data_IF_814810787233
#
_entry.id   IF_814810787233
#
_cell.length_a   1.000
_cell.length_b   1.000
_cell.length_c   1.000
_cell.angle_alpha   90.00
_cell.angle_beta   90.00
_cell.angle_gamma   90.00
#
_symmetry.space_group_name_H-M   'P 1'
#
loop_
_entity.id
_entity.type
_entity.pdbx_description
1 polymer ?
#
# COMPACT_ATOMS: atom_id res chain seq x y z
N UNK A 1 -33.92 -47.20 33.71
CA UNK A 1 -33.13 -46.87 32.91
C UNK A 1 -32.30 -47.67 32.28
N UNK A 2 -32.43 -49.50 32.88
CA UNK A 2 -31.59 -50.43 32.01
C UNK A 2 -31.89 -51.02 31.40
N UNK A 3 -32.98 -50.72 30.53
CA UNK A 3 -33.53 -51.48 28.99
C UNK A 3 -33.15 -50.69 28.06
N UNK A 4 -32.40 -49.14 27.75
CA UNK A 4 -31.67 -48.64 26.47
C UNK A 4 -30.72 -49.20 26.83
N UNK A 5 -30.12 -49.59 28.01
CA UNK A 5 -28.42 -49.83 27.84
C UNK A 5 -28.14 -51.37 27.27
N UNK A 6 -29.11 -52.42 27.60
CA UNK A 6 -29.20 -53.91 26.75
C UNK A 6 -29.17 -53.41 25.52
N UNK A 7 -30.23 -53.01 24.92
CA UNK A 7 -29.93 -52.52 23.35
C UNK A 7 -28.96 -52.07 23.01
N UNK A 8 -28.40 -50.82 23.25
CA UNK A 8 -27.25 -50.22 22.92
C UNK A 8 -26.23 -51.24 22.91
N UNK A 9 -26.16 -52.01 23.74
CA UNK A 9 -24.98 -53.12 23.98
C UNK A 9 -24.89 -54.06 23.02
N UNK A 10 -26.19 -54.54 22.59
CA UNK A 10 -26.46 -55.46 21.29
C UNK A 10 -26.27 -54.98 19.76
N UNK A 11 -26.21 -53.63 19.64
CA UNK A 11 -25.92 -52.73 18.42
C UNK A 11 -24.78 -51.63 18.64
N UNK A 12 -23.83 -51.85 19.63
CA UNK A 12 -22.35 -51.28 19.38
C UNK A 12 -21.75 -50.70 18.22
N UNK A 13 -21.65 -51.79 17.25
CA UNK A 13 -20.86 -51.51 16.01
C UNK A 13 -21.62 -50.81 15.49
N UNK A 14 -23.16 -50.96 15.13
CA UNK A 14 -23.66 -50.13 14.53
C UNK A 14 -23.52 -48.65 14.32
N UNK A 15 -23.72 -48.28 15.94
CA UNK A 15 -23.93 -46.91 16.49
C UNK A 15 -22.05 -46.31 15.62
N UNK A 16 -21.38 -47.20 16.17
CA UNK A 16 -19.93 -47.34 15.98
C UNK A 16 -19.41 -46.55 14.51
N UNK A 17 -20.26 -47.49 13.42
CA UNK A 17 -20.35 -46.94 12.18
C UNK A 17 -20.85 -45.61 11.88
N UNK A 18 -22.23 -45.78 12.12
CA UNK A 18 -22.79 -44.59 11.20
C UNK A 18 -22.65 -43.28 12.71
N UNK A 19 -21.67 -43.42 13.15
CA UNK A 19 -21.26 -41.73 14.14
C UNK A 19 -19.68 -41.73 13.24
N UNK A 20 -19.14 -43.08 12.64
CA UNK A 20 -18.19 -42.67 11.90
C UNK A 20 -17.99 -42.27 10.69
N UNK A 21 -19.20 -42.82 10.00
CA UNK A 21 -19.58 -42.22 8.80
C UNK A 21 -20.14 -41.10 9.06
N UNK A 22 -20.76 -40.11 9.96
CA UNK A 22 -21.19 -39.10 9.87
C UNK A 22 -20.53 -38.00 10.66
N UNK A 23 -19.25 -38.51 11.18
CA UNK A 23 -18.12 -37.54 11.89
C UNK A 23 -17.44 -37.26 10.35
N UNK A 24 -16.88 -38.54 9.77
CA UNK A 24 -16.05 -38.28 8.47
C UNK A 24 -16.78 -37.12 7.07
N UNK A 25 -18.33 -37.61 7.59
CA UNK A 25 -18.78 -36.46 6.08
C UNK A 25 -18.59 -35.00 6.85
N UNK A 26 -19.14 -34.65 8.38
CA UNK A 26 -18.68 -33.60 8.72
C UNK A 26 -17.32 -33.13 8.56
N UNK A 27 -16.03 -33.61 8.92
CA UNK A 27 -15.21 -33.27 9.29
C UNK A 27 -14.76 -32.84 7.23
N UNK A 28 -15.32 -33.54 6.85
CA UNK A 28 -15.01 -33.48 5.33
C UNK A 28 -15.47 -32.23 4.76
N UNK A 29 -16.49 -31.98 4.89
CA UNK A 29 -17.64 -30.51 4.75
C UNK A 29 -17.05 -29.62 5.10
N UNK A 30 -16.88 -29.73 6.59
CA UNK A 30 -15.98 -28.73 7.04
C UNK A 30 -14.52 -27.82 6.79
N UNK A 31 -13.58 -29.38 6.35
CA UNK A 31 -12.32 -28.75 5.20
C UNK A 31 -12.63 -28.34 3.98
N UNK A 32 -13.64 -29.31 3.35
CA UNK A 32 -13.89 -28.36 2.35
C UNK A 32 -14.41 -26.85 1.77
N UNK A 33 -15.55 -26.77 3.22
CA UNK A 33 -15.86 -25.16 3.44
C UNK A 33 -14.92 -23.68 3.41
N UNK A 34 -14.05 -24.53 4.71
CA UNK A 34 -12.63 -24.03 5.16
C UNK A 34 -11.59 -23.91 4.07
N UNK A 35 -11.70 -24.64 2.82
CA UNK A 35 -10.96 -24.61 1.69
C UNK A 35 -10.82 -24.04 0.64
N UNK A 36 -12.44 -23.53 0.07
CA UNK A 36 -12.80 -22.69 -0.64
C UNK A 36 -12.77 -21.39 0.16
N UNK A 37 -13.13 -20.96 1.27
CA UNK A 37 -13.25 -19.78 1.67
C UNK A 37 -11.50 -19.32 1.43
N UNK A 38 -10.51 -20.11 1.95
CA UNK A 38 -8.83 -19.64 2.09
C UNK A 38 -8.62 -19.34 0.53
N UNK A 39 -9.37 -20.23 -0.29
CA UNK A 39 -9.27 -19.83 -2.01
C UNK A 39 -9.55 -18.20 -2.46
N UNK A 40 -10.80 -18.14 -1.92
CA UNK A 40 -11.68 -16.96 -2.26
C UNK A 40 -10.58 -15.76 -1.84
N UNK A 41 -10.12 -15.94 -0.39
CA UNK A 41 -9.39 -15.27 0.40
C UNK A 41 -8.25 -14.90 -0.50
N UNK A 42 -7.94 -16.04 -0.54
CA UNK A 42 -6.37 -15.42 -1.40
C UNK A 42 -6.85 -14.41 -2.58
N UNK A 43 -7.33 -14.97 -3.45
CA UNK A 43 -7.90 -14.81 -4.99
C UNK A 43 -8.28 -12.98 -4.76
N UNK A 44 -9.09 -13.27 -4.18
CA UNK A 44 -9.95 -11.61 -3.49
C UNK A 44 -8.41 -10.77 -2.86
N UNK A 45 -7.33 -11.24 -2.22
CA UNK A 45 -6.07 -10.45 -1.73
C UNK A 45 -5.56 -10.22 -2.79
N UNK A 46 -5.01 -11.17 -3.92
CA UNK A 46 -3.97 -11.25 -4.69
C UNK A 46 -4.56 -10.29 -5.94
N UNK A 47 -6.07 -10.10 -6.23
CA UNK A 47 -6.73 -8.83 -6.98
C UNK A 47 -6.50 -7.64 -6.81
N UNK A 48 -7.28 -7.76 -5.10
CA UNK A 48 -6.70 -5.67 -4.54
C UNK A 48 -5.11 -5.54 -4.61
N UNK A 49 -4.22 -6.63 -4.23
CA UNK A 49 -3.03 -6.21 -4.49
C UNK A 49 -3.13 -5.76 -5.90
N UNK A 50 -3.00 -6.05 -6.98
CA UNK A 50 -3.15 -6.44 -8.38
C UNK A 50 -3.78 -4.63 -8.56
N UNK A 51 -5.14 -4.60 -8.43
CA UNK A 51 -5.41 -3.11 -9.03
C UNK A 51 -5.15 -2.18 -7.82
N UNK A 52 -4.52 -2.21 -6.78
CA UNK A 52 -3.72 -1.16 -5.78
C UNK A 52 -2.09 -1.05 -7.07
N UNK A 53 -1.75 -2.12 -7.35
CA UNK A 53 -0.25 -1.91 -7.85
C UNK A 53 -0.57 -0.88 -9.61
N UNK A 54 -1.73 -1.19 -9.77
CA UNK A 54 -2.38 -0.78 -10.97
C UNK A 54 -2.56 0.71 -10.83
N UNK A 55 -3.44 1.10 -9.78
CA UNK A 55 -4.26 2.57 -9.76
C UNK A 55 -2.84 3.47 -9.06
N UNK A 56 -1.79 2.80 -8.76
CA UNK A 56 -0.81 3.36 -7.67
C UNK A 56 0.07 3.81 -9.47
N UNK A 57 0.54 3.28 -10.21
CA UNK A 57 1.24 3.08 -11.60
C UNK A 57 0.63 4.20 -12.32
N UNK A 58 -0.71 4.31 -12.78
CA UNK A 58 -1.94 5.20 -13.38
C UNK A 58 -1.66 6.31 -12.77
N UNK A 59 -2.22 6.64 -11.64
CA UNK A 59 -1.90 7.79 -10.86
C UNK A 59 -0.40 8.39 -10.63
N UNK A 60 0.60 8.15 -10.75
CA UNK A 60 1.39 8.56 -10.59
C UNK A 60 2.27 8.97 -12.34
N UNK A 61 1.78 8.06 -13.65
CA UNK A 61 1.92 8.60 -14.76
C UNK A 61 1.11 10.01 -15.07
N UNK A 62 -0.39 10.01 -14.04
CA UNK A 62 -0.88 11.42 -14.55
C UNK A 62 -0.41 12.35 -13.70
N UNK A 63 0.33 12.29 -12.49
CA UNK A 63 0.99 13.47 -11.90
C UNK A 63 2.39 13.85 -12.57
N UNK A 64 2.83 12.90 -13.19
CA UNK A 64 4.27 13.28 -13.98
C UNK A 64 3.79 14.08 -15.16
N UNK A 65 2.99 13.64 -15.76
CA UNK A 65 2.49 14.08 -17.18
C UNK A 65 1.93 15.61 -16.76
N UNK A 66 0.95 16.15 -15.65
CA UNK A 66 1.10 16.78 -14.94
C UNK A 66 1.77 18.29 -14.64
N UNK A 67 3.14 17.48 -14.15
CA UNK A 67 4.20 18.06 -13.31
C UNK A 67 5.33 18.87 -14.61
N UNK A 68 5.59 17.72 -15.35
CA UNK A 68 6.07 17.81 -16.74
C UNK A 68 5.26 19.26 -17.44
N UNK A 69 4.38 18.73 -17.41
CA UNK A 69 3.53 20.24 -18.48
C UNK A 69 3.62 21.86 -17.15
N UNK A 70 3.56 21.75 -15.75
CA UNK A 70 3.71 22.58 -14.79
C UNK A 70 5.47 23.38 -15.17
N UNK A 71 6.28 22.21 -15.42
CA UNK A 71 7.49 22.59 -15.34
C UNK A 71 8.11 23.30 -16.87
N UNK A 72 7.48 22.95 -17.61
CA UNK A 72 8.02 23.38 -19.51
C UNK A 72 7.61 24.62 -19.29
N UNK A 73 7.35 25.80 -18.81
CA UNK A 73 6.73 26.94 -19.00
C UNK A 73 8.61 27.69 -18.12
N UNK A 74 8.82 26.93 -17.21
CA UNK A 74 10.22 27.42 -16.26
C UNK A 74 11.29 27.19 -17.52
N UNK A 75 11.62 25.98 -17.80
CA UNK A 75 12.48 25.41 -19.14
C UNK A 75 12.79 25.75 -20.28
N UNK A 76 11.19 26.28 -20.78
CA UNK A 76 11.38 27.17 -21.67
C UNK A 76 12.43 28.46 -21.42
N UNK A 77 12.07 29.46 -20.46
CA UNK A 77 12.35 30.46 -19.92
C UNK A 77 13.96 30.53 -19.84
N UNK A 78 14.11 29.95 -19.15
CA UNK A 78 15.69 29.14 -18.47
C UNK A 78 16.18 29.06 -20.55
N UNK A 79 15.68 28.24 -21.13
CA UNK A 79 16.34 27.76 -22.38
C UNK A 79 16.11 29.31 -23.37
N UNK A 80 15.50 29.96 -23.42
CA UNK A 80 15.24 31.44 -24.29
C UNK A 80 16.13 32.28 -23.67
N UNK A 81 16.59 32.52 -22.40
CA UNK A 81 17.54 33.72 -21.50
C UNK A 81 19.11 32.90 -22.23
N UNK A 82 19.24 31.38 -21.77
CA UNK A 82 21.01 31.53 -22.12
C UNK A 82 21.19 31.00 -23.54
N UNK A 83 20.18 30.77 -24.79
CA UNK A 83 20.16 30.35 -25.81
C UNK A 83 19.40 31.75 -26.85
N UNK A 84 19.70 33.03 -26.01
CA UNK A 84 18.86 34.27 -26.40
C UNK A 84 19.43 34.61 -27.96
N UNK A 85 18.48 34.04 -28.87
CA UNK A 85 18.34 34.28 -30.40
C UNK A 85 18.33 35.56 -30.92
N UNK A 86 17.58 36.60 -30.31
CA UNK A 86 16.62 37.34 -30.68
C UNK A 86 17.56 38.79 -30.50
N UNK A 87 18.62 38.38 -30.01
CA UNK A 87 19.47 39.67 -29.82
C UNK A 87 20.25 39.44 -30.54
N UNK A 88 21.10 38.56 -31.28
CA UNK A 88 21.50 38.29 -32.66
C UNK A 88 20.79 38.96 -33.85
N UNK A 89 19.27 38.22 -33.86
CA UNK A 89 18.67 38.38 -34.86
C UNK A 89 18.20 39.83 -34.84
N UNK A 90 17.86 40.83 -33.92
CA UNK A 90 17.89 41.99 -34.17
C UNK A 90 19.42 42.98 -34.44
N UNK A 91 20.10 42.39 -34.08
CA UNK A 91 21.81 43.00 -34.66
C UNK A 91 21.26 42.70 -36.02
N UNK A 92 21.39 41.60 -36.45
CA UNK A 92 21.17 41.56 -37.85
C UNK A 92 20.41 42.76 -38.81
N UNK A 93 19.05 42.82 -37.87
CA UNK A 93 18.20 43.82 -38.71
C UNK A 93 18.96 45.39 -38.79
N UNK A 94 20.07 45.66 -38.13
CA UNK A 94 20.63 47.10 -38.25
C UNK A 94 21.50 47.00 -39.46
N UNK A 95 21.94 45.81 -40.18
CA UNK A 95 22.26 46.15 -41.13
C UNK A 95 24.11 46.38 -40.48
N UNK A 96 24.70 45.93 -40.14
CA UNK A 96 25.90 45.77 -39.54
C UNK A 96 27.09 45.52 -40.29
N UNK A 97 28.10 45.44 -40.63
CA UNK A 97 29.43 45.71 -41.34
C UNK A 97 29.40 44.01 -41.33
N UNK A 98 29.65 43.51 -40.76
CA UNK A 98 30.27 42.24 -40.25
C UNK A 98 29.23 40.99 -40.39
N UNK A 99 28.44 40.82 -41.30
CA UNK A 99 27.56 40.58 -41.42
C UNK A 99 27.77 38.47 -41.63
N UNK A 100 28.86 37.87 -42.31
CA UNK A 100 29.24 37.36 -42.21
C UNK A 100 29.13 36.19 -40.66
N UNK A 101 30.30 36.96 -39.88
CA UNK A 101 30.60 36.36 -38.89
C UNK A 101 29.39 36.16 -37.95
N UNK A 102 28.53 37.16 -37.74
CA UNK A 102 26.83 37.06 -37.58
C UNK A 102 26.06 36.31 -38.12
N UNK A 103 25.76 35.65 -39.25
CA UNK A 103 25.53 34.81 -40.13
C UNK A 103 26.10 33.34 -39.30
N UNK A 104 27.12 33.03 -39.56
CA UNK A 104 28.02 31.99 -38.79
C UNK A 104 27.72 31.74 -37.12
N UNK A 105 27.40 32.96 -36.51
CA UNK A 105 27.13 33.10 -35.50
C UNK A 105 25.49 32.61 -35.16
N UNK A 106 24.84 32.72 -35.95
CA UNK A 106 23.14 32.73 -35.62
C UNK A 106 23.37 31.30 -36.56
N UNK A 107 24.20 30.73 -37.04
CA UNK A 107 23.86 28.77 -37.30
C UNK A 107 24.41 28.23 -36.34
N UNK A 108 25.60 28.72 -35.32
CA UNK A 108 25.81 27.71 -34.54
C UNK A 108 24.93 27.70 -32.89
N UNK A 109 24.34 29.23 -32.92
CA UNK A 109 23.24 29.46 -31.81
C UNK A 109 22.48 28.88 -32.13
N UNK A 110 21.40 28.31 -33.70
CA UNK A 110 20.46 27.78 -33.72
C UNK A 110 20.75 26.25 -33.90
N UNK A 111 21.65 25.60 -33.99
CA UNK A 111 21.95 24.36 -34.07
C UNK A 111 22.26 23.61 -32.50
N UNK A 112 23.01 24.47 -31.70
CA UNK A 112 23.56 24.40 -30.50
C UNK A 112 21.86 24.56 -29.57
N UNK A 113 21.03 25.56 -30.19
CA UNK A 113 20.07 25.58 -29.17
C UNK A 113 18.87 24.42 -29.57
N UNK A 114 18.77 24.23 -30.68
CA UNK A 114 18.07 22.74 -30.99
C UNK A 114 18.50 21.42 -30.45
N UNK A 115 19.71 21.20 -30.22
CA UNK A 115 20.53 20.05 -29.75
C UNK A 115 20.03 20.19 -28.07
N UNK A 116 20.05 21.65 -27.66
CA UNK A 116 20.39 21.78 -26.08
C UNK A 116 19.01 21.69 -25.48
N UNK A 117 17.83 22.22 -26.06
CA UNK A 117 16.21 21.95 -25.91
C UNK A 117 16.41 20.25 -25.77
N UNK A 118 16.61 19.51 -26.86
CA UNK A 118 16.13 18.17 -27.08
C UNK A 118 16.97 17.52 -25.68
N UNK A 119 18.02 17.22 -25.27
CA UNK A 119 19.05 17.05 -24.00
C UNK A 119 18.27 17.86 -22.68
N UNK A 120 18.34 18.75 -22.67
CA UNK A 120 17.59 19.36 -21.64
C UNK A 120 15.88 18.66 -21.69
N UNK A 121 14.95 18.73 -22.42
CA UNK A 121 13.78 17.93 -21.92
C UNK A 121 13.55 16.70 -21.99
N UNK A 122 14.31 16.12 -22.43
CA UNK A 122 14.61 14.65 -22.35
C UNK A 122 15.13 14.20 -20.92
N UNK A 123 16.04 14.78 -20.56
CA UNK A 123 16.67 14.63 -19.16
C UNK A 123 15.12 15.10 -18.31
N UNK A 124 15.04 16.65 -18.46
CA UNK A 124 13.41 16.60 -17.23
C UNK A 124 12.24 15.64 -17.12
N UNK A 125 12.21 15.16 -18.15
CA UNK A 125 10.67 13.98 -18.23
C UNK A 125 11.49 13.03 -17.29
N UNK A 126 13.05 12.34 -17.55
CA UNK A 126 13.40 11.06 -16.94
C UNK A 126 13.51 11.36 -15.94
N UNK A 127 14.36 12.98 -15.38
CA UNK A 127 14.32 12.97 -13.72
C UNK A 127 12.90 13.13 -13.35
N UNK A 128 11.75 13.60 -13.67
CA UNK A 128 10.59 13.92 -13.22
C UNK A 128 10.16 12.64 -12.91
N UNK A 129 10.61 11.45 -13.98
CA UNK A 129 9.80 9.83 -13.77
C UNK A 129 10.74 9.27 -12.53
N UNK A 130 11.98 9.52 -12.50
CA UNK A 130 12.65 8.87 -11.16
C UNK A 130 11.99 9.64 -10.35
N UNK A 131 12.25 10.63 -9.72
CA UNK A 131 11.84 11.89 -8.41
C UNK A 131 10.39 10.63 -7.99
N UNK A 132 9.50 10.83 -9.36
CA UNK A 132 8.20 10.74 -8.71
C UNK A 132 7.73 9.34 -8.57
N UNK A 133 8.36 8.33 -9.15
CA UNK A 133 8.80 6.96 -8.74
C UNK A 133 9.00 6.47 -7.69
N UNK A 134 10.09 6.90 -7.19
CA UNK A 134 10.56 7.00 -5.65
C UNK A 134 10.09 7.73 -4.68
N UNK A 135 9.27 8.91 -4.75
CA UNK A 135 8.55 9.14 -4.21
C UNK A 135 7.20 8.55 -3.59
N UNK A 136 6.52 7.78 -5.39
CA UNK A 136 5.02 6.93 -4.93
C UNK A 136 5.75 5.90 -4.24
N UNK A 137 7.20 5.14 -4.61
CA UNK A 137 7.14 3.86 -3.34
C UNK A 137 7.16 4.03 -2.17
N UNK A 138 7.94 5.48 -1.79
CA UNK A 138 7.77 5.57 -0.33
C UNK A 138 6.51 6.00 0.33
N UNK A 139 5.55 6.78 -0.35
CA UNK A 139 4.21 6.41 -0.11
C UNK A 139 3.20 5.24 0.15
N UNK A 140 3.92 4.18 -0.61
CA UNK A 140 3.30 2.94 -0.58
C UNK A 140 3.67 2.38 0.55
N UNK A 141 5.11 2.20 0.76
CA UNK A 141 5.74 1.44 1.99
C UNK A 141 5.10 2.41 3.42
N UNK A 142 4.93 3.28 3.32
CA UNK A 142 4.53 4.41 4.23
C UNK A 142 3.07 4.60 4.68
N UNK A 143 1.93 3.95 3.84
CA UNK A 143 0.80 3.54 4.22
C UNK A 143 0.47 2.32 4.57
N UNK A 144 1.40 1.22 4.26
CA UNK A 144 1.20 0.12 4.44
C UNK A 144 1.92 -0.40 5.54
N UNK A 145 3.08 0.50 5.98
CA UNK A 145 3.74 0.77 7.50
C UNK A 145 2.87 1.32 8.55
N UNK A 146 2.08 2.02 7.77
CA UNK A 146 0.69 2.91 8.91
C UNK A 146 -0.91 2.11 9.17
N UNK A 147 -0.95 1.29 8.55
CA UNK A 147 -1.67 0.31 8.29
C UNK A 147 -1.58 -0.83 9.18
N UNK A 148 0.02 -1.06 9.35
CA UNK A 148 0.08 -1.70 10.49
C UNK A 148 0.58 -1.45 12.21
N UNK A 149 1.30 -0.05 12.38
CA UNK A 149 1.03 0.55 13.22
C UNK A 149 -0.99 0.94 14.00
N UNK A 150 -1.45 1.06 13.29
CA UNK A 150 -2.69 1.48 13.46
C UNK A 150 -3.01 0.02 13.74
N UNK A 151 -3.37 -1.10 13.90
CA UNK A 151 -3.38 -2.49 13.85
C UNK A 151 -2.85 -2.93 15.36
N UNK A 152 -1.39 -2.46 15.61
CA UNK A 152 -0.88 -3.01 16.63
C UNK A 152 -1.00 -1.77 17.62
N UNK A 153 -1.63 -0.49 17.52
CA UNK A 153 -2.48 0.49 18.46
C UNK A 153 -3.71 -0.09 19.13
N UNK A 154 -4.53 -0.90 18.13
CA UNK A 154 -5.60 -0.88 18.79
C UNK A 154 -5.74 -2.46 19.51
N UNK A 155 -4.51 -3.50 19.74
CA UNK A 155 -4.18 -4.84 19.93
C UNK A 155 -3.59 -4.17 21.20
N UNK A 156 -3.29 -3.22 21.72
CA UNK A 156 -1.95 -2.44 22.55
C UNK A 156 -3.37 -2.22 23.29
N UNK A 157 -4.36 -1.22 23.20
CA UNK A 157 -5.56 -1.02 23.55
C UNK A 157 -6.25 -2.41 23.93
N UNK A 158 -6.59 -3.05 23.55
CA UNK A 158 -7.50 -4.38 24.37
C UNK A 158 -6.54 -4.89 25.08
N UNK A 159 -5.26 -4.90 25.03
CA UNK A 159 -4.45 -5.83 26.40
C UNK A 159 -4.23 -5.22 27.56
N UNK A 160 -4.43 -3.58 27.19
CA UNK A 160 -4.66 -2.78 28.53
C UNK A 160 -5.87 -2.44 29.00
N UNK A 161 -6.98 -3.05 28.42
CA UNK A 161 -8.24 -3.18 28.45
C UNK A 161 -8.40 -4.50 29.66
N UNK A 162 -8.17 -5.60 28.92
CA UNK A 162 -8.12 -7.22 29.53
C UNK A 162 -7.38 -6.91 31.03
N UNK A 163 -5.78 -6.25 30.97
CA UNK A 163 -5.43 -5.85 32.29
C UNK A 163 -6.09 -5.47 33.19
N UNK A 164 -6.66 -4.79 33.17
CA UNK A 164 -7.87 -3.75 34.06
C UNK A 164 -8.86 -4.31 34.12
N UNK A 165 -9.51 -5.76 33.69
CA UNK A 165 -10.13 -5.81 33.80
C UNK A 165 -9.85 -7.16 34.85
N UNK A 166 -8.82 -7.81 34.61
CA UNK A 166 -8.05 -8.95 35.74
C UNK A 166 -7.67 -8.45 37.07
N UNK A 167 -7.16 -7.46 37.06
CA UNK A 167 -6.73 -6.71 38.09
C UNK A 167 -8.09 -6.53 39.06
N UNK A 168 -9.28 -5.25 38.51
CA UNK A 168 -10.47 -5.34 39.02
C UNK A 168 -11.11 -6.88 39.44
N UNK A 169 -11.20 -7.66 38.48
CA UNK A 169 -11.43 -8.99 39.11
C UNK A 169 -10.73 -9.98 39.95
N UNK A 170 -9.34 -9.69 40.68
CA UNK A 170 -8.61 -9.99 41.45
C UNK A 170 -8.80 -9.24 42.69
N UNK A 171 -8.76 -8.01 42.62
CA UNK A 171 -8.88 -7.27 43.46
C UNK A 171 -10.60 -7.72 44.26
N UNK A 172 -11.37 -8.03 43.68
CA UNK A 172 -12.93 -8.20 44.07
C UNK A 172 -12.92 -9.84 44.45
N UNK A 173 -12.03 -10.36 44.20
CA UNK A 173 -12.33 -12.03 44.71
C UNK A 173 -11.28 -11.94 45.85
N UNK A 174 -10.50 -10.73 46.23
CA UNK A 174 -9.51 -10.74 47.73
C UNK A 174 -10.26 -10.50 48.72
N UNK A 175 -11.34 -9.19 48.29
CA UNK A 175 -11.92 -8.32 48.97
C UNK A 175 -12.97 -9.67 49.58
N UNK A 176 -13.54 -10.27 48.56
CA UNK A 176 -15.00 -11.61 49.06
C UNK A 176 -14.58 -12.08 50.07
N UNK A 177 -13.47 -13.10 49.57
CA UNK A 177 -12.46 -14.15 50.18
C UNK A 177 -11.83 -13.47 51.91
N UNK A 178 -11.17 -12.52 51.72
CA UNK A 178 -11.18 -11.76 53.55
C UNK A 178 -12.97 -11.01 53.96
N UNK A 179 -13.97 -10.86 53.07
CA UNK A 179 -14.96 -10.44 53.78
C UNK A 179 -16.02 -11.58 54.09
N UNK A 180 -15.25 -12.69 54.37
CA UNK A 180 -16.39 -13.92 54.50
C UNK A 180 -16.09 -14.06 55.96
N UNK A 181 -16.86 -13.97 57.47
CA UNK A 181 -17.03 -14.60 58.16
C UNK A 181 -16.38 -15.55 58.79
N UNK A 182 -15.87 -16.03 59.67
CA UNK A 182 -15.62 -16.59 59.96
C UNK A 182 -16.87 -17.01 61.22
N UNK A 183 -17.94 -18.45 60.57
CA UNK A 183 -18.93 -19.15 61.02
C UNK A 183 -18.55 -20.23 61.45
N UNK A 184 -18.27 -20.66 62.11
CA UNK A 184 -18.49 -21.86 63.38
C UNK A 184 -17.48 -22.76 63.05
N UNK A 185 -16.72 -22.61 64.63
CA UNK A 185 -16.57 -23.72 65.70
C UNK A 185 -16.46 -23.52 66.54
N UNK A 186 -17.83 -23.30 67.60
CA UNK A 186 -18.32 -23.74 68.32
C UNK A 186 -17.57 -25.20 69.24
#
# INVERSE_FOLDING_TARGET
MLSMWNFLKRHKKKFIFVGAVAGGVYLLGKYAQRKIREIQEREAAEYIAQARRQYHFESNQRTCNMTVLSMLPALREGLMQQLNSESLTSLLKNKPSNKLEIWEDLKIISFSRSIVAVYSTCMLVVLLRVQLNIIGGYIYLDNSSLKHCFSLTELEQKIKEIRSLVEKNFAANVYEAFSTPQQLEK
#
